data_IF_455576840366
#
_entry.id   IF_455576840366
#
_cell.length_a   1.000
_cell.length_b   1.000
_cell.length_c   1.000
_cell.angle_alpha   90.00
_cell.angle_beta   90.00
_cell.angle_gamma   90.00
#
_symmetry.space_group_name_H-M   'P 1'
#
loop_
_entity.id
_entity.type
_entity.pdbx_description
1 polymer ?
#
# COMPACT_ATOMS: atom_id res chain seq x y z
N UNK A 1 -55.36 -17.19 7.40
CA UNK A 1 -54.03 -16.30 6.33
C UNK A 1 -52.71 -16.02 7.20
N UNK A 2 -52.48 -17.39 7.87
CA UNK A 2 -50.94 -17.24 7.93
C UNK A 2 -50.16 -18.39 7.41
N UNK A 3 -50.95 -19.38 6.78
CA UNK A 3 -50.74 -20.89 6.19
C UNK A 3 -50.01 -20.29 4.62
N UNK A 4 -51.11 -19.38 4.49
CA UNK A 4 -50.88 -18.73 2.75
C UNK A 4 -49.68 -18.25 3.08
N UNK A 5 -49.01 -17.23 3.49
CA UNK A 5 -47.70 -16.38 3.69
C UNK A 5 -46.35 -17.85 4.19
N UNK A 6 -46.59 -18.60 4.70
CA UNK A 6 -45.44 -20.20 4.85
C UNK A 6 -45.11 -20.86 3.52
N UNK A 7 -46.93 -21.04 2.91
CA UNK A 7 -46.12 -21.79 1.30
C UNK A 7 -45.94 -20.57 0.34
N UNK A 8 -46.14 -19.24 0.28
CA UNK A 8 -45.47 -18.75 -0.46
C UNK A 8 -44.17 -18.12 -0.23
N UNK A 9 -43.52 -18.50 0.85
CA UNK A 9 -42.10 -18.17 1.17
C UNK A 9 -41.40 -19.57 1.11
N UNK A 10 -41.94 -20.56 1.21
CA UNK A 10 -41.40 -22.00 0.66
C UNK A 10 -41.05 -21.76 -0.82
N UNK A 11 -42.01 -21.67 -2.09
CA UNK A 11 -42.31 -21.65 -2.73
C UNK A 11 -40.94 -20.95 -3.78
N UNK A 12 -40.83 -19.25 -3.02
CA UNK A 12 -39.96 -18.62 -2.80
C UNK A 12 -38.33 -18.90 -3.18
N UNK A 13 -38.41 -19.66 -2.11
CA UNK A 13 -36.87 -20.27 -1.69
C UNK A 13 -36.21 -21.15 -2.64
N UNK A 14 -37.69 -22.35 -2.68
CA UNK A 14 -37.35 -23.14 -4.00
C UNK A 14 -37.10 -23.27 -5.29
N UNK A 15 -37.67 -21.90 -5.64
CA UNK A 15 -36.99 -21.26 -7.06
C UNK A 15 -35.97 -20.42 -6.90
N UNK A 16 -35.53 -19.66 -5.92
CA UNK A 16 -34.05 -18.80 -5.92
C UNK A 16 -32.94 -20.42 -5.75
N UNK A 17 -33.09 -21.44 -5.21
CA UNK A 17 -32.58 -22.54 -5.52
C UNK A 17 -32.42 -22.96 -6.56
N UNK A 18 -33.25 -23.36 -7.34
CA UNK A 18 -33.70 -23.82 -8.86
C UNK A 18 -32.98 -23.12 -9.77
N UNK A 19 -33.32 -21.65 -9.80
CA UNK A 19 -32.54 -20.87 -10.56
C UNK A 19 -30.51 -20.76 -10.14
N UNK A 20 -30.03 -20.69 -9.07
CA UNK A 20 -28.43 -20.85 -8.84
C UNK A 20 -28.08 -22.27 -8.74
N UNK A 21 -28.54 -23.25 -9.29
CA UNK A 21 -27.96 -24.51 -9.71
C UNK A 21 -28.05 -24.05 -11.55
N UNK A 22 -28.54 -23.73 -11.90
CA UNK A 22 -28.22 -23.39 -13.44
C UNK A 22 -27.36 -22.50 -14.01
N UNK A 23 -26.76 -21.72 -13.04
CA UNK A 23 -25.15 -20.68 -13.34
C UNK A 23 -23.84 -21.29 -12.76
N UNK A 24 -23.90 -22.71 -12.52
CA UNK A 24 -22.31 -23.34 -11.95
C UNK A 24 -22.38 -24.35 -13.31
N UNK A 25 -23.10 -24.74 -13.69
CA UNK A 25 -22.95 -26.03 -14.92
C UNK A 25 -22.43 -25.73 -16.33
N UNK A 26 -21.82 -24.17 -16.40
CA UNK A 26 -21.67 -23.89 -17.77
C UNK A 26 -20.10 -23.37 -17.75
N UNK A 27 -18.58 -23.54 -17.44
CA UNK A 27 -17.35 -23.44 -18.04
C UNK A 27 -16.57 -24.14 -17.22
N UNK A 28 -16.02 -25.48 -17.38
CA UNK A 28 -15.03 -25.66 -17.44
C UNK A 28 -14.60 -26.69 -18.70
N UNK A 29 -13.89 -25.57 -19.34
CA UNK A 29 -13.14 -26.18 -20.66
C UNK A 29 -11.87 -26.75 -20.31
N UNK A 30 -11.10 -28.16 -19.76
CA UNK A 30 -10.07 -28.45 -19.67
C UNK A 30 -9.78 -29.09 -20.90
N UNK A 31 -8.89 -28.47 -21.71
CA UNK A 31 -8.36 -28.93 -22.91
C UNK A 31 -7.35 -28.61 -23.40
N UNK A 32 -6.52 -29.01 -23.65
CA UNK A 32 -5.27 -28.81 -24.63
C UNK A 32 -4.02 -27.69 -24.91
N UNK A 33 -3.46 -27.47 -24.64
CA UNK A 33 -2.08 -26.85 -25.41
C UNK A 33 -0.79 -27.51 -24.49
N UNK A 34 -0.10 -28.46 -24.99
CA UNK A 34 1.32 -28.27 -24.87
C UNK A 34 1.98 -28.75 -26.04
N UNK A 35 2.63 -28.01 -26.62
CA UNK A 35 3.48 -27.74 -27.14
C UNK A 35 4.21 -26.51 -27.15
N UNK A 36 5.87 -26.62 -27.74
CA UNK A 36 6.73 -25.17 -27.48
C UNK A 36 8.05 -25.45 -26.51
N UNK A 37 8.91 -26.65 -27.31
CA UNK A 37 10.16 -25.94 -28.06
C UNK A 37 11.37 -25.48 -27.23
N UNK A 38 11.95 -26.52 -26.96
CA UNK A 38 13.42 -26.33 -26.07
C UNK A 38 13.87 -25.23 -27.18
N UNK A 39 14.48 -24.04 -26.51
CA UNK A 39 15.59 -23.13 -27.54
C UNK A 39 16.59 -23.00 -26.84
N UNK A 40 17.77 -23.46 -27.10
CA UNK A 40 19.02 -23.19 -26.74
C UNK A 40 19.61 -21.62 -26.70
N UNK A 41 20.13 -21.71 -25.46
CA UNK A 41 20.74 -20.28 -25.33
C UNK A 41 22.47 -20.58 -25.70
N UNK A 42 23.32 -19.77 -26.39
CA UNK A 42 24.46 -19.24 -26.69
C UNK A 42 25.04 -18.60 -26.59
N UNK A 43 26.27 -18.33 -25.31
CA UNK A 43 26.43 -16.83 -24.65
C UNK A 43 27.44 -16.01 -25.73
N UNK A 44 26.60 -14.87 -25.31
CA UNK A 44 26.81 -13.56 -25.65
C UNK A 44 28.44 -12.52 -25.32
N UNK A 45 29.08 -12.63 -26.54
CA UNK A 45 30.08 -12.04 -26.65
C UNK A 45 30.24 -10.26 -26.48
N UNK A 46 31.39 -10.21 -25.54
CA UNK A 46 30.90 -8.68 -24.88
C UNK A 46 32.72 -8.18 -25.90
N UNK A 47 32.32 -7.04 -25.73
CA UNK A 47 33.18 -5.73 -26.80
C UNK A 47 32.85 -4.22 -25.87
N UNK A 48 33.35 -3.38 -25.77
CA UNK A 48 33.66 -2.56 -24.90
C UNK A 48 33.77 -0.77 -24.52
N UNK A 49 34.56 -0.53 -23.14
CA UNK A 49 34.38 0.67 -22.79
C UNK A 49 34.98 1.76 -24.12
N UNK A 50 34.22 2.76 -23.82
CA UNK A 50 34.70 3.95 -24.26
C UNK A 50 35.08 5.17 -23.90
N UNK A 51 36.23 5.39 -24.07
CA UNK A 51 37.25 7.06 -23.76
C UNK A 51 36.71 8.26 -23.68
N UNK A 52 36.79 9.27 -23.28
CA UNK A 52 36.25 10.84 -23.97
C UNK A 52 37.81 11.27 -24.40
N UNK A 53 37.21 11.66 -25.47
CA UNK A 53 37.84 12.45 -26.47
C UNK A 53 37.56 14.28 -26.31
N UNK A 54 38.91 15.05 -26.22
CA UNK A 54 38.85 15.88 -26.06
C UNK A 54 39.64 16.45 -27.34
N UNK A 55 38.58 17.12 -28.27
CA UNK A 55 39.29 17.56 -29.09
C UNK A 55 39.74 18.96 -29.21
N UNK A 56 41.11 19.61 -29.62
CA UNK A 56 41.65 20.86 -29.89
C UNK A 56 41.49 21.17 -31.13
N UNK A 57 41.11 22.57 -31.05
CA UNK A 57 40.95 22.99 -32.83
C UNK A 57 41.87 24.50 -32.45
N UNK A 58 43.02 24.50 -33.08
CA UNK A 58 43.68 25.63 -33.53
C UNK A 58 43.22 26.99 -34.83
N UNK A 59 42.92 27.93 -34.39
CA UNK A 59 43.06 28.91 -35.35
C UNK A 59 44.04 29.72 -35.61
N UNK A 60 44.08 29.97 -36.61
CA UNK A 60 45.41 30.43 -37.61
C UNK A 60 46.01 32.03 -36.68
N UNK A 61 45.67 32.24 -36.14
CA UNK A 61 45.88 33.93 -35.07
C UNK A 61 46.30 33.80 -34.13
N UNK A 62 46.34 32.38 -33.33
CA UNK A 62 47.10 32.30 -32.30
C UNK A 62 46.13 32.86 -30.91
N UNK A 63 45.32 33.26 -31.31
CA UNK A 63 44.77 33.67 -29.59
C UNK A 63 43.73 31.99 -29.30
N UNK A 64 44.15 32.08 -28.07
CA UNK A 64 43.55 31.26 -27.29
C UNK A 64 42.00 31.36 -26.84
N UNK A 65 41.25 31.18 -27.30
CA UNK A 65 39.59 31.38 -26.70
C UNK A 65 39.20 30.40 -25.72
N UNK A 66 39.35 30.63 -24.56
CA UNK A 66 38.97 29.46 -23.81
C UNK A 66 37.46 29.83 -23.09
N UNK A 67 37.05 29.38 -23.98
CA UNK A 67 35.47 28.77 -24.20
C UNK A 67 35.30 28.23 -22.59
N UNK A 68 34.44 29.35 -21.61
CA UNK A 68 34.20 28.16 -20.57
C UNK A 68 32.91 27.80 -20.95
N UNK A 69 32.68 25.82 -21.21
CA UNK A 69 31.62 25.38 -21.42
C UNK A 69 31.15 25.49 -19.93
N UNK A 70 29.24 26.05 -19.98
CA UNK A 70 29.04 26.17 -18.53
C UNK A 70 29.08 25.09 -18.73
N UNK A 71 29.14 24.60 -17.11
CA UNK A 71 29.28 23.43 -16.53
C UNK A 71 27.36 22.82 -16.89
N UNK A 72 27.83 21.81 -17.69
CA UNK A 72 26.90 21.23 -18.11
C UNK A 72 26.52 19.96 -16.83
N UNK A 73 25.96 20.07 -15.88
CA UNK A 73 25.34 20.00 -15.00
C UNK A 73 24.31 20.17 -13.77
N UNK A 74 23.14 19.94 -14.01
CA UNK A 74 22.29 20.44 -13.40
C UNK A 74 20.99 20.66 -14.26
N UNK A 75 20.31 20.72 -15.46
CA UNK A 75 19.98 21.03 -16.28
C UNK A 75 18.54 19.79 -17.16
N UNK A 76 19.06 18.38 -16.28
CA UNK A 76 18.41 17.60 -17.04
C UNK A 76 16.74 16.71 -16.15
N UNK A 77 16.73 17.52 -15.33
CA UNK A 77 15.30 17.02 -14.25
C UNK A 77 14.00 17.50 -14.18
N UNK A 78 14.06 19.21 -15.17
CA UNK A 78 12.97 19.70 -14.97
C UNK A 78 12.04 18.99 -16.00
N UNK A 79 11.18 18.24 -15.76
CA UNK A 79 9.70 18.18 -16.70
C UNK A 79 9.49 18.91 -17.84
N UNK A 80 8.86 18.24 -19.01
CA UNK A 80 8.86 19.05 -20.27
C UNK A 80 7.72 19.75 -20.29
N UNK A 81 7.75 21.38 -20.34
CA UNK A 81 6.28 22.17 -19.93
C UNK A 81 6.70 22.81 -17.99
N UNK A 82 7.53 22.76 -17.92
CA UNK A 82 7.87 23.22 -16.56
C UNK A 82 8.88 23.89 -16.28
N UNK A 83 9.17 24.97 -15.68
CA UNK A 83 9.77 25.82 -15.35
C UNK A 83 10.46 25.51 -14.21
N UNK A 84 11.74 26.27 -13.78
CA UNK A 84 12.30 25.61 -12.34
C UNK A 84 11.47 26.50 -11.56
N UNK A 85 10.73 27.62 -11.42
CA UNK A 85 9.63 28.19 -10.85
C UNK A 85 8.70 27.49 -9.99
N UNK A 86 7.93 26.84 -11.24
CA UNK A 86 7.21 25.72 -11.13
C UNK A 86 7.13 24.27 -10.47
N UNK A 87 8.98 24.31 -10.06
CA UNK A 87 8.57 22.61 -9.04
C UNK A 87 8.77 23.22 -7.43
N UNK A 88 8.20 22.07 -7.14
CA UNK A 88 7.97 22.57 -5.07
C UNK A 88 9.29 22.14 -4.94
N UNK A 89 9.72 22.83 -3.63
CA UNK A 89 10.79 22.59 -2.57
C UNK A 89 11.03 20.89 -2.62
N UNK A 90 10.18 20.23 -2.65
CA UNK A 90 9.98 18.77 -2.14
C UNK A 90 10.03 18.10 -3.65
N UNK A 91 10.23 18.87 -4.73
CA UNK A 91 10.87 17.95 -5.97
C UNK A 91 11.54 16.71 -6.11
N UNK A 92 11.21 15.83 -6.34
CA UNK A 92 12.01 14.70 -6.49
C UNK A 92 12.69 13.91 -4.65
N UNK A 93 11.76 14.56 -4.34
CA UNK A 93 11.85 14.30 -2.15
C UNK A 93 10.70 13.24 -1.57
N UNK A 94 9.38 12.95 -2.90
CA UNK A 94 8.10 12.53 -3.12
C UNK A 94 8.22 11.95 -4.04
N UNK A 95 7.86 10.76 -4.60
CA UNK A 95 7.64 10.18 -6.11
C UNK A 95 6.34 9.58 -5.89
N UNK A 96 5.58 8.90 -7.17
CA UNK A 96 4.83 8.05 -7.55
C UNK A 96 5.50 7.08 -7.96
N UNK A 97 5.74 5.90 -6.92
CA UNK A 97 6.19 5.28 -6.68
C UNK A 97 5.87 3.48 -7.66
N UNK A 98 3.89 4.04 -7.84
CA UNK A 98 3.29 2.66 -8.55
C UNK A 98 1.88 3.31 -9.05
N UNK A 99 1.37 3.12 -9.88
CA UNK A 99 -0.21 2.69 -10.14
C UNK A 99 -0.44 1.87 -10.50
N UNK A 100 -1.71 1.82 -9.87
CA UNK A 100 -2.46 0.10 -9.71
C UNK A 100 -4.06 0.69 -10.72
N UNK A 101 -4.00 0.38 -12.34
CA UNK A 101 -4.80 0.66 -13.31
C UNK A 101 -6.10 -0.13 -12.87
N UNK A 102 -7.38 1.06 -12.96
CA UNK A 102 -8.76 0.68 -12.66
C UNK A 102 -8.96 -0.74 -13.66
N UNK A 103 -9.51 -1.77 -13.63
CA UNK A 103 -9.98 -2.95 -13.85
C UNK A 103 -11.41 -2.58 -14.47
N UNK A 104 -11.70 -3.45 -15.39
CA UNK A 104 -12.92 -3.28 -16.61
C UNK A 104 -14.07 -3.86 -15.56
N UNK A 105 -13.50 -4.46 -14.10
CA UNK A 105 -14.32 -5.35 -13.21
C UNK A 105 -14.68 -4.49 -12.11
N UNK A 106 -14.45 -3.55 -12.34
CA UNK A 106 -14.91 -2.43 -10.91
C UNK A 106 -13.78 -2.11 -9.63
N UNK A 107 -12.95 -3.03 -9.87
CA UNK A 107 -11.68 -2.90 -8.74
C UNK A 107 -11.16 -1.38 -9.12
N UNK A 108 -11.62 -0.25 -8.15
CA UNK A 108 -11.18 1.17 -8.19
C UNK A 108 -9.50 1.18 -8.04
N UNK A 109 -9.04 2.20 -9.21
CA UNK A 109 -7.83 2.15 -9.40
C UNK A 109 -6.60 2.50 -7.93
N UNK A 110 -5.64 3.07 -8.11
CA UNK A 110 -4.75 3.33 -7.03
C UNK A 110 -3.59 4.05 -7.54
N UNK A 111 -2.88 4.31 -6.20
CA UNK A 111 -1.09 4.77 -6.57
C UNK A 111 -0.56 4.86 -5.06
N UNK A 112 0.67 4.78 -5.31
CA UNK A 112 1.38 4.79 -3.96
C UNK A 112 2.16 6.02 -4.17
N UNK A 113 2.57 6.91 -3.33
CA UNK A 113 3.97 7.42 -2.86
C UNK A 113 4.70 7.62 -1.70
N UNK A 114 5.88 7.01 -2.45
CA UNK A 114 6.89 7.01 -1.74
C UNK A 114 7.83 8.19 -1.06
N UNK A 115 8.00 8.54 0.08
CA UNK A 115 9.62 9.49 0.70
C UNK A 115 10.73 8.76 0.01
N UNK A 116 11.73 9.48 -0.74
CA UNK A 116 12.89 9.07 -1.12
C UNK A 116 13.77 9.03 0.00
N UNK A 117 15.23 8.44 0.73
CA UNK A 117 15.72 8.70 1.21
C UNK A 117 16.34 9.57 2.19
N UNK A 118 16.24 10.66 1.66
CA UNK A 118 16.53 12.12 2.36
C UNK A 118 15.94 12.90 2.63
N UNK A 119 14.17 12.59 2.89
CA UNK A 119 13.71 13.29 3.71
C UNK A 119 13.66 13.06 4.85
N UNK A 120 14.79 14.82 5.33
CA UNK A 120 14.89 14.58 6.98
C UNK A 120 14.25 14.96 7.99
N UNK A 121 13.26 15.50 7.34
CA UNK A 121 11.47 15.61 8.63
C UNK A 121 10.61 14.79 8.01
N UNK A 122 9.52 15.23 8.73
CA UNK A 122 7.98 14.51 8.28
C UNK A 122 7.63 15.42 7.26
N UNK A 123 7.02 15.05 6.59
CA UNK A 123 6.04 15.64 5.29
C UNK A 123 4.70 15.30 4.98
N UNK A 124 3.95 16.85 5.42
CA UNK A 124 2.95 16.72 5.53
C UNK A 124 2.08 16.58 4.01
N UNK A 125 1.48 15.49 3.63
CA UNK A 125 1.16 15.54 2.06
C UNK A 125 -0.35 15.46 2.32
N UNK A 126 -0.73 16.16 3.10
CA UNK A 126 -2.51 16.77 2.88
C UNK A 126 -2.23 17.90 1.88
N UNK A 127 -3.38 17.51 1.47
CA UNK A 127 -4.10 18.81 0.66
C UNK A 127 -3.44 18.89 -0.57
N UNK A 128 -2.23 17.67 -0.94
CA UNK A 128 -1.72 17.75 -2.36
C UNK A 128 -2.80 17.14 -3.40
N UNK A 129 -2.06 16.85 -4.57
CA UNK A 129 -3.01 16.81 -5.74
C UNK A 129 -2.72 15.70 -6.41
N UNK A 130 -3.18 14.64 -6.81
CA UNK A 130 -2.74 13.73 -8.10
C UNK A 130 -3.50 14.35 -9.20
N UNK A 131 -3.11 14.35 -10.18
CA UNK A 131 -3.64 15.14 -11.68
C UNK A 131 -3.46 13.87 -12.69
N UNK A 132 -4.40 13.40 -13.09
CA UNK A 132 -3.94 13.00 -14.27
C UNK A 132 -5.18 13.58 -15.72
N UNK A 133 -4.73 12.89 -17.15
CA UNK A 133 -5.36 12.70 -17.77
C UNK A 133 -7.00 13.01 -18.26
N UNK A 134 -7.21 12.64 -16.92
CA UNK A 134 -9.37 11.79 -16.85
C UNK A 134 -9.44 12.75 -15.92
N UNK A 135 -8.57 13.40 -14.86
CA UNK A 135 -9.66 14.13 -13.51
C UNK A 135 -7.80 14.27 -12.54
N UNK A 136 -8.64 14.59 -11.52
CA UNK A 136 -7.75 15.21 -10.48
C UNK A 136 -8.28 14.34 -8.59
N UNK A 137 -7.32 13.97 -8.32
CA UNK A 137 -7.68 13.60 -6.79
C UNK A 137 -6.62 14.29 -5.69
N UNK A 138 -7.37 14.74 -4.88
CA UNK A 138 -6.85 15.56 -3.81
C UNK A 138 -6.47 14.79 -2.48
N UNK A 139 -5.34 14.60 -1.67
CA UNK A 139 -5.20 14.10 -0.45
C UNK A 139 -6.13 14.60 0.50
N UNK A 140 -7.02 14.01 0.96
CA UNK A 140 -7.51 14.69 1.62
C UNK A 140 -7.38 14.16 3.63
N UNK A 141 -7.28 15.06 4.26
CA UNK A 141 -7.02 14.61 5.64
C UNK A 141 -8.56 13.69 6.16
N UNK A 142 -8.91 13.35 7.30
CA UNK A 142 -9.74 12.39 7.85
C UNK A 142 -10.22 13.44 9.16
N UNK A 143 -11.48 13.71 9.52
CA UNK A 143 -11.93 14.19 10.81
C UNK A 143 -12.97 13.07 11.14
N UNK A 144 -12.07 12.91 12.34
CA UNK A 144 -12.42 11.19 12.90
C UNK A 144 -13.50 11.44 14.07
N UNK A 145 -14.46 10.20 13.93
CA UNK A 145 -14.92 9.66 14.69
C UNK A 145 -14.94 8.66 15.45
N UNK A 146 -13.91 7.55 15.48
CA UNK A 146 -13.79 6.17 14.92
C UNK A 146 -12.47 6.42 15.69
N UNK A 147 -11.87 6.60 16.74
CA UNK A 147 -10.43 6.14 17.24
C UNK A 147 -10.18 4.42 17.07
N UNK A 148 -8.66 4.05 17.14
CA UNK A 148 -7.38 5.28 16.54
C UNK A 148 -6.88 5.15 15.35
N UNK A 149 -8.28 4.91 13.89
CA UNK A 149 -8.12 5.29 12.50
C UNK A 149 -8.91 6.36 12.56
N UNK A 150 -8.13 6.61 11.31
CA UNK A 150 -8.53 8.48 10.68
C UNK A 150 -7.89 8.90 11.95
N UNK A 151 -6.35 9.85 11.00
CA UNK A 151 -5.96 11.10 11.27
C UNK A 151 -6.14 12.27 10.62
N UNK A 152 -5.93 13.43 10.84
CA UNK A 152 -6.28 14.53 10.23
C UNK A 152 -5.59 15.25 9.24
N UNK A 153 -4.15 14.69 9.39
CA UNK A 153 -3.49 15.16 8.82
C UNK A 153 -2.19 13.54 7.85
N UNK A 154 -1.65 13.78 7.05
CA UNK A 154 -1.50 12.08 5.76
C UNK A 154 0.18 12.54 6.22
N UNK A 155 1.37 11.74 6.79
CA UNK A 155 2.61 12.46 6.98
C UNK A 155 3.41 11.54 6.53
N UNK A 156 4.28 11.70 5.29
CA UNK A 156 5.05 10.83 5.30
C UNK A 156 6.49 10.96 6.22
N UNK A 157 7.10 9.57 6.83
CA UNK A 157 8.14 9.44 7.06
C UNK A 157 8.96 9.40 6.42
N UNK A 158 10.09 9.41 6.74
CA UNK A 158 11.66 9.16 5.75
C UNK A 158 11.75 7.71 5.21
N UNK A 159 11.58 6.87 4.07
CA UNK A 159 11.43 5.69 3.31
C UNK A 159 10.03 4.84 3.65
N UNK A 160 9.22 5.96 3.84
CA UNK A 160 7.91 5.20 4.20
C UNK A 160 7.06 5.56 2.76
N UNK A 161 6.12 4.39 2.76
CA UNK A 161 5.17 5.03 1.76
C UNK A 161 3.94 5.00 2.03
N UNK A 162 2.74 5.90 1.43
CA UNK A 162 1.16 5.92 1.70
C UNK A 162 0.71 5.11 0.43
N UNK A 163 -0.21 4.44 0.47
CA UNK A 163 -1.08 3.54 -0.52
C UNK A 163 -2.39 4.26 -0.75
N UNK A 164 -2.72 4.50 -1.55
CA UNK A 164 -3.89 5.46 -1.97
C UNK A 164 -5.21 4.18 -3.14
N UNK A 165 -6.16 3.84 -2.47
CA UNK A 165 -7.17 2.84 -2.56
C UNK A 165 -8.44 3.43 -3.23
N UNK A 166 -8.47 3.73 -4.35
CA UNK A 166 -10.06 3.92 -4.82
C UNK A 166 -10.96 2.88 -4.22
N UNK A 167 -11.36 3.36 -3.11
CA UNK A 167 -12.74 2.78 -2.30
C UNK A 167 -13.57 3.68 -2.15
N UNK A 168 -15.35 3.08 -2.51
CA UNK A 168 -16.68 4.16 -2.59
C UNK A 168 -16.79 3.90 -0.74
N UNK A 169 -16.69 2.50 -0.19
CA UNK A 169 -17.22 2.07 0.99
C UNK A 169 -16.64 1.53 2.44
N UNK A 170 -15.72 2.14 2.59
CA UNK A 170 -14.73 1.42 3.54
C UNK A 170 -15.71 2.95 4.54
N UNK A 171 -15.98 3.06 6.05
CA UNK A 171 -15.95 3.11 7.05
C UNK A 171 -14.21 3.73 7.63
N UNK A 172 -13.77 3.38 7.75
CA UNK A 172 -12.08 3.35 7.90
C UNK A 172 -11.29 4.06 6.58
N UNK A 173 -11.25 5.23 6.93
CA UNK A 173 -10.32 6.45 6.30
C UNK A 173 -9.00 6.36 6.65
N UNK A 174 -7.98 6.34 6.11
CA UNK A 174 -6.57 6.50 6.72
C UNK A 174 -5.96 6.36 7.54
N UNK A 175 -4.97 5.31 7.58
CA UNK A 175 -4.73 4.54 8.52
C UNK A 175 -3.07 4.65 8.43
N UNK A 176 -2.49 5.32 9.39
CA UNK A 176 -1.20 5.37 9.87
C UNK A 176 -0.79 3.84 10.44
N UNK A 177 0.14 3.27 9.30
CA UNK A 177 0.37 1.85 9.74
C UNK A 177 1.34 2.13 11.07
N UNK A 178 1.21 1.37 12.08
CA UNK A 178 2.17 0.65 12.95
C UNK A 178 2.51 -0.56 13.38
N UNK A 179 3.23 -1.11 14.41
CA UNK A 179 3.72 -2.38 14.58
C UNK A 179 2.08 -3.35 14.89
N UNK A 180 1.19 -2.89 15.55
CA UNK A 180 0.25 -3.74 15.98
C UNK A 180 -0.78 -3.60 15.05
N UNK A 181 -1.54 -2.32 13.95
CA UNK A 181 -1.95 -2.31 12.97
C UNK A 181 -2.94 -3.24 12.32
N UNK A 182 -2.33 -4.50 11.97
CA UNK A 182 -2.40 -5.82 11.89
C UNK A 182 -4.10 -6.41 12.63
N UNK A 183 -4.10 -6.15 13.63
CA UNK A 183 -4.88 -6.94 14.88
C UNK A 183 -6.21 -5.87 14.75
N UNK A 184 -6.31 -4.29 13.72
CA UNK A 184 -7.88 -4.07 13.76
C UNK A 184 -8.49 -4.95 12.23
N UNK A 185 -7.75 -5.91 12.34
CA UNK A 185 -8.36 -6.65 10.74
C UNK A 185 -9.51 -7.56 11.45
N UNK A 186 -9.38 -7.87 12.65
CA UNK A 186 -10.28 -8.51 13.25
C UNK A 186 -11.31 -7.89 14.10
N UNK A 187 -11.36 -6.41 14.29
CA UNK A 187 -12.18 -5.53 14.24
C UNK A 187 -13.08 -4.87 13.14
N UNK A 188 -12.39 -4.87 12.14
CA UNK A 188 -13.03 -3.93 10.79
C UNK A 188 -12.51 -4.55 9.98
N UNK A 189 -13.52 -5.05 9.06
CA UNK A 189 -13.89 -5.29 7.61
C UNK A 189 -12.81 -4.16 6.91
N UNK A 190 -11.96 -4.35 6.37
CA UNK A 190 -11.12 -3.78 5.41
C UNK A 190 -10.88 -4.58 4.13
N UNK A 191 -10.82 -3.83 3.13
CA UNK A 191 -10.36 -4.21 1.99
C UNK A 191 -9.45 -3.17 1.20
N UNK A 192 -8.45 -3.19 0.72
CA UNK A 192 -7.51 -4.73 1.15
C UNK A 192 -7.47 -4.60 2.43
N UNK A 193 -7.10 -5.95 3.47
CA UNK A 193 -6.75 -6.01 4.70
C UNK A 193 -5.38 -5.32 4.87
N UNK A 194 -5.41 -4.97 6.05
CA UNK A 194 -4.60 -4.36 6.81
C UNK A 194 -3.12 -5.65 6.89
N UNK A 195 -1.17 -4.97 6.81
CA UNK A 195 -0.64 -6.02 6.78
C UNK A 195 -0.50 -6.55 8.55
N UNK A 196 -0.12 -7.62 8.40
CA UNK A 196 0.11 -8.65 9.48
C UNK A 196 1.33 -8.25 10.07
N UNK A 197 2.03 -7.22 10.39
CA UNK A 197 3.60 -7.16 10.96
C UNK A 197 3.23 -7.27 12.63
N UNK A 198 2.65 -7.46 13.28
CA UNK A 198 2.66 -7.73 14.64
C UNK A 198 3.95 -7.94 15.18
N UNK A 199 4.25 -7.69 16.60
CA UNK A 199 5.41 -8.03 17.17
C UNK A 199 4.78 -9.64 17.33
N UNK A 200 5.72 -10.38 17.60
CA UNK A 200 4.95 -11.86 18.19
C UNK A 200 5.83 -12.09 19.84
N UNK A 201 4.80 -12.49 20.45
CA UNK A 201 5.72 -13.26 21.79
C UNK A 201 6.64 -13.55 21.86
N UNK A 202 7.75 -13.44 22.75
CA UNK A 202 9.08 -14.25 22.97
C UNK A 202 9.43 -15.43 23.53
N UNK A 203 9.63 -16.45 23.24
CA UNK A 203 9.63 -17.70 23.82
C UNK A 203 9.54 -17.22 25.33
N UNK A 204 10.48 -16.44 26.37
CA UNK A 204 10.42 -15.74 27.40
C UNK A 204 9.31 -15.41 28.16
N UNK A 205 8.66 -14.78 27.27
CA UNK A 205 7.16 -14.37 27.58
C UNK A 205 6.21 -15.44 28.16
N UNK A 206 6.56 -16.97 27.77
CA UNK A 206 5.50 -17.76 27.61
C UNK A 206 6.25 -19.11 28.71
N UNK A 207 7.35 -19.20 29.40
CA UNK A 207 8.07 -20.02 29.46
C UNK A 207 7.62 -20.57 30.74
N UNK A 208 6.51 -20.21 31.16
CA UNK A 208 6.03 -20.31 32.45
C UNK A 208 4.53 -21.40 32.49
N UNK A 209 4.32 -21.05 30.80
CA UNK A 209 2.69 -21.58 30.83
C UNK A 209 3.02 -23.19 30.54
N UNK A 210 1.96 -23.67 30.40
CA UNK A 210 1.77 -25.03 30.43
C UNK A 210 1.97 -25.71 28.63
N UNK A 211 2.69 -26.68 28.36
CA UNK A 211 3.40 -27.08 27.11
C UNK A 211 2.39 -27.01 26.26
N UNK A 212 1.08 -27.27 26.42
CA UNK A 212 -0.42 -26.53 25.45
C UNK A 212 -0.33 -25.56 25.22
N UNK A 213 -0.53 -24.63 26.16
CA UNK A 213 -0.54 -23.22 25.68
C UNK A 213 1.08 -22.29 25.39
N UNK A 214 1.85 -23.11 25.47
CA UNK A 214 3.20 -22.32 25.08
C UNK A 214 3.18 -22.67 23.43
N UNK A 215 2.70 -24.42 22.70
CA UNK A 215 2.60 -24.53 21.48
C UNK A 215 1.16 -23.89 20.89
N UNK A 216 0.21 -23.35 21.57
CA UNK A 216 -1.03 -22.80 21.16
C UNK A 216 -0.70 -21.19 20.56
N UNK A 217 0.13 -20.89 21.13
CA UNK A 217 0.75 -19.39 21.72
C UNK A 217 1.54 -18.85 19.75
N UNK A 218 2.66 -20.02 20.02
CA UNK A 218 3.46 -20.41 18.75
C UNK A 218 2.91 -20.99 17.64
N UNK A 219 1.43 -21.09 17.40
CA UNK A 219 0.53 -21.77 16.32
C UNK A 219 -0.15 -20.89 16.09
N UNK A 220 -0.05 -19.55 16.43
CA UNK A 220 -1.27 -18.12 15.97
C UNK A 220 -0.37 -17.50 15.69
N UNK A 221 -0.99 -16.87 13.67
CA UNK A 221 -0.85 -16.35 12.63
C UNK A 221 -0.25 -14.87 13.14
N UNK A 222 0.80 -14.22 12.79
CA UNK A 222 0.84 -12.33 12.95
C UNK A 222 -0.46 -12.00 13.14
N UNK A 223 -0.73 -11.34 14.48
CA UNK A 223 -1.73 -10.21 14.58
C UNK A 223 -3.14 -11.03 15.16
N UNK A 224 -3.15 -12.43 14.73
CA UNK A 224 -4.12 -12.88 15.33
C UNK A 224 -4.96 -12.96 16.83
N UNK A 225 -6.13 -12.99 16.82
CA UNK A 225 -6.58 -13.33 17.94
C UNK A 225 -7.59 -14.21 18.43
N UNK A 226 -7.02 -15.11 19.93
CA UNK A 226 -7.59 -16.51 19.75
C UNK A 226 -9.53 -16.22 19.74
N UNK A 227 -9.86 -17.22 19.50
CA UNK A 227 -11.49 -17.43 19.27
C UNK A 227 -11.50 -17.55 20.37
N UNK A 228 -12.91 -17.18 20.74
CA UNK A 228 -13.70 -18.02 22.46
C UNK A 228 -13.73 -18.75 22.80
N UNK A 229 -14.18 -19.54 21.60
CA UNK A 229 -13.77 -21.64 22.12
C UNK A 229 -11.75 -21.52 22.21
N UNK A 230 -11.19 -21.04 21.48
CA UNK A 230 -9.74 -21.56 21.70
C UNK A 230 -9.36 -20.76 23.30
N UNK A 231 -10.03 -20.16 23.60
CA UNK A 231 -9.57 -19.41 24.81
C UNK A 231 -10.08 -20.23 25.68
N UNK A 232 -11.37 -20.83 25.77
CA UNK A 232 -12.02 -21.44 27.05
C UNK A 232 -11.45 -22.69 27.40
N UNK A 233 -10.08 -23.41 26.15
CA UNK A 233 -9.58 -24.29 26.28
C UNK A 233 -8.37 -24.05 27.65
N UNK A 234 -8.26 -23.04 27.70
CA UNK A 234 -6.86 -21.98 28.77
C UNK A 234 -7.68 -22.11 30.24
N UNK A 235 -8.99 -22.44 30.63
CA UNK A 235 -8.92 -22.01 31.93
C UNK A 235 -9.30 -22.92 33.31
N UNK A 236 -8.53 -23.80 33.35
CA UNK A 236 -7.65 -24.35 34.18
C UNK A 236 -6.99 -24.19 35.15
N UNK A 237 -6.75 -24.50 36.66
CA UNK A 237 -5.77 -23.30 37.64
C UNK A 237 -4.34 -22.71 36.89
N UNK A 238 -4.13 -23.92 36.36
CA UNK A 238 -2.69 -23.41 35.69
C UNK A 238 -2.53 -23.07 34.26
N UNK A 239 -3.32 -22.82 34.01
CA UNK A 239 -3.58 -22.11 32.81
C UNK A 239 -3.75 -20.64 32.83
N UNK A 240 -4.51 -20.39 33.77
CA UNK A 240 -4.91 -18.91 34.42
C UNK A 240 -3.72 -17.53 33.96
N UNK A 241 -2.90 -17.97 33.81
CA UNK A 241 -1.74 -16.91 33.10
C UNK A 241 -1.41 -17.16 31.55
N UNK A 242 -1.89 -18.24 31.32
CA UNK A 242 -2.04 -18.34 29.74
C UNK A 242 -3.12 -17.33 29.10
N UNK A 243 -4.34 -17.77 29.91
CA UNK A 243 -5.57 -17.24 29.29
C UNK A 243 -5.50 -15.89 28.94
N UNK A 244 -4.79 -14.91 30.23
CA UNK A 244 -4.42 -13.76 30.11
C UNK A 244 -3.74 -13.48 29.47
N UNK A 245 -2.75 -13.99 28.80
CA UNK A 245 -2.09 -13.70 27.88
C UNK A 245 -2.29 -13.61 26.41
N UNK A 246 -3.49 -14.94 26.46
CA UNK A 246 -3.99 -14.89 25.63
C UNK A 246 -5.22 -13.47 25.09
N UNK A 247 -6.17 -13.08 26.15
CA UNK A 247 -6.73 -11.98 25.90
C UNK A 247 -5.95 -10.76 25.65
N UNK A 248 -4.84 -10.68 26.52
CA UNK A 248 -4.12 -9.39 25.86
C UNK A 248 -3.31 -9.56 24.67
N UNK A 249 -3.49 -10.50 23.46
CA UNK A 249 -3.39 -10.06 22.43
C UNK A 249 -4.37 -9.60 21.77
N UNK A 250 -4.16 -8.69 21.44
CA UNK A 250 -5.02 -7.22 20.81
C UNK A 250 -4.27 -6.16 20.59
N UNK A 251 -5.35 -5.16 19.69
CA UNK A 251 -4.38 -4.09 19.55
C UNK A 251 -3.73 -3.27 20.47
N UNK A 252 -5.28 -2.64 21.83
CA UNK A 252 -4.75 -2.04 22.75
C UNK A 252 -3.33 -2.30 23.51
N UNK A 253 -3.63 -3.53 24.05
CA UNK A 253 -2.04 -4.25 24.57
C UNK A 253 -1.16 -3.81 24.17
N UNK A 254 -0.67 -4.13 22.37
CA UNK A 254 0.36 -4.22 21.88
C UNK A 254 0.90 -2.91 21.50
N UNK A 255 -0.19 -1.68 21.26
CA UNK A 255 0.28 -0.16 21.25
C UNK A 255 0.87 0.24 22.66
N UNK A 256 -0.04 -0.50 24.03
CA UNK A 256 0.72 -0.21 25.08
C UNK A 256 2.12 -0.35 25.39
N UNK A 257 2.35 -1.64 24.84
CA UNK A 257 3.83 -2.15 24.90
C UNK A 257 4.68 -1.54 24.23
N UNK A 258 4.79 -1.43 22.73
CA UNK A 258 5.22 -0.94 21.86
C UNK A 258 5.29 0.38 21.33
N UNK A 259 4.32 1.19 21.85
CA UNK A 259 4.25 2.43 21.35
C UNK A 259 5.45 3.56 21.23
N UNK A 260 6.42 2.94 22.78
CA UNK A 260 7.95 3.67 22.50
C UNK A 260 9.22 3.19 21.43
N UNK A 261 8.82 2.32 21.05
CA UNK A 261 9.93 1.84 19.96
C UNK A 261 9.92 2.64 18.71
N UNK A 262 10.99 2.83 18.96
CA UNK A 262 11.43 3.85 17.72
C UNK A 262 11.20 3.49 15.65
N UNK A 263 10.83 2.17 16.02
CA UNK A 263 10.07 1.78 14.38
C UNK A 263 8.86 1.76 14.80
N UNK A 264 7.81 2.11 15.93
CA UNK A 264 6.45 1.99 15.85
C UNK A 264 5.91 2.72 15.18
N UNK A 265 6.00 3.26 14.01
CA UNK A 265 4.85 4.12 12.81
C UNK A 265 5.81 3.57 11.98
N UNK A 266 6.68 2.88 11.28
CA UNK A 266 7.86 2.83 10.43
C UNK A 266 6.93 2.03 9.14
N UNK A 267 5.85 2.03 9.13
CA UNK A 267 5.03 1.16 7.74
C UNK A 267 4.15 1.93 7.03
N UNK A 268 4.41 3.71 6.78
CA UNK A 268 3.56 4.37 6.43
C UNK A 268 2.11 4.20 6.39
N UNK A 269 1.53 4.76 5.14
CA UNK A 269 0.03 5.07 5.34
C UNK A 269 -0.86 3.64 4.20
N UNK A 270 -2.13 3.51 4.68
CA UNK A 270 -3.08 3.17 3.85
C UNK A 270 -4.19 4.07 3.97
N UNK A 271 -4.12 4.41 2.55
CA UNK A 271 -5.63 6.06 2.42
C UNK A 271 -6.45 5.03 1.67
N UNK A 272 -7.78 5.28 1.79
CA UNK A 272 -9.08 4.93 1.24
C UNK A 272 -10.12 6.67 0.68
N UNK A 273 -9.62 6.86 -0.61
CA UNK A 273 -10.26 7.51 -1.15
C UNK A 273 -11.89 7.64 -1.51
N UNK A 274 -12.17 8.64 -1.58
CA UNK A 274 -13.79 8.71 -1.26
C UNK A 274 -14.06 8.90 -2.77
N UNK A 275 -13.32 9.58 -3.78
CA UNK A 275 -13.46 10.20 -5.10
C UNK A 275 -12.88 8.88 -5.89
N UNK A 276 -13.56 8.55 -6.86
CA UNK A 276 -13.88 7.36 -7.87
C UNK A 276 -12.10 7.85 -8.34
N UNK A 277 -10.78 7.23 -8.86
CA UNK A 277 -9.97 7.41 -9.17
C UNK A 277 -10.08 6.83 -10.85
N UNK A 278 -10.11 8.17 -11.37
CA UNK A 278 -10.08 8.21 -13.12
C UNK A 278 -8.72 8.11 -13.29
N UNK A 279 -8.01 7.26 -13.25
CA UNK A 279 -6.97 7.13 -14.43
C UNK A 279 -7.22 6.22 -15.55
N UNK A 280 -6.47 6.86 -16.53
CA UNK A 280 -6.69 6.04 -17.91
C UNK A 280 -5.70 4.56 -17.61
N UNK A 281 -6.62 3.39 -18.16
CA UNK A 281 -6.16 2.28 -17.96
C UNK A 281 -4.81 1.87 -18.91
N UNK A 282 -5.11 2.86 -20.03
CA UNK A 282 -3.71 2.44 -20.70
C UNK A 282 -2.40 3.04 -20.48
N UNK A 283 -2.83 4.45 -20.97
CA UNK A 283 -1.36 5.17 -20.69
C UNK A 283 -2.43 6.55 -20.23
N UNK A 284 -1.69 7.04 -19.10
CA UNK A 284 -1.91 8.38 -18.33
C UNK A 284 -0.21 9.11 -17.75
N UNK A 285 -0.58 10.34 -17.83
CA UNK A 285 0.50 11.41 -17.21
C UNK A 285 0.14 12.00 -16.00
N UNK A 286 0.61 11.34 -15.14
CA UNK A 286 -0.02 11.97 -14.02
C UNK A 286 1.16 12.51 -13.24
N UNK A 287 0.91 13.96 -12.19
CA UNK A 287 1.08 14.90 -11.98
C UNK A 287 0.67 14.97 -10.79
N UNK A 288 2.24 15.28 -9.82
CA UNK A 288 1.99 15.08 -8.71
C UNK A 288 2.04 16.61 -7.89
N UNK A 289 1.32 17.42 -7.19
CA UNK A 289 1.56 19.03 -6.90
C UNK A 289 1.07 18.94 -5.17
N UNK A 290 2.00 20.20 -4.69
CA UNK A 290 1.75 20.53 -3.66
C UNK A 290 0.31 21.16 -3.09
N UNK A 291 0.38 21.62 -1.80
CA UNK A 291 -0.49 22.47 -1.61
C UNK A 291 -0.93 24.02 -2.38
N UNK A 292 0.45 24.30 -2.62
CA UNK A 292 1.10 25.75 -3.45
C UNK A 292 0.52 25.83 -4.75
N UNK A 293 0.39 24.06 -5.39
CA UNK A 293 0.23 24.12 -6.91
C UNK A 293 1.32 23.53 -7.74
N UNK A 294 2.70 23.73 -6.71
CA UNK A 294 3.79 23.14 -7.43
C UNK A 294 4.38 21.99 -7.92
N UNK A 295 5.08 21.47 -8.56
CA UNK A 295 5.01 19.92 -9.63
C UNK A 295 6.01 19.54 -8.65
N UNK A 296 5.79 18.30 -7.97
CA UNK A 296 6.47 17.49 -6.77
C UNK A 296 7.28 16.56 -7.98
N UNK A 297 6.28 15.77 -8.39
CA UNK A 297 6.69 14.50 -9.26
C UNK A 297 5.75 14.05 -10.53
N UNK A 298 6.46 13.47 -11.29
CA UNK A 298 5.29 12.98 -12.66
C UNK A 298 5.93 11.61 -12.91
N UNK A 299 4.75 11.00 -13.72
CA UNK A 299 5.27 9.77 -13.65
C UNK A 299 3.76 9.23 -14.98
N UNK A 300 4.40 8.28 -16.56
CA UNK A 300 3.97 8.09 -17.46
C UNK A 300 4.25 6.95 -17.56
N UNK A 301 2.63 6.18 -17.64
CA UNK A 301 2.92 4.57 -18.25
C UNK A 301 2.14 4.61 -19.54
#
# INVERSE_FOLDING_TARGET
MRIFGIILVIVIVLVLIYSGIRWVASEVSLGGFLSGQRRSSEPEESTPVAKPSASVSRDDEGRVEVDFEKPSGLQEDIPAGFAAADLSPDFGRVEIASVRKPSSFGDGGGFTLRSVSKLKDHLDITGWRIKSNNGEITVKGGASSVPPVNLQRIVLRSRTSAIFYADQQSFVKNVELNKCTGYLNNTYTLDPKLPKNCPRPDRGETIAFSGACQSFVRSLGSCEQPTSSELNRFTGSNDIPCHEFLEDLNYANCVGKYSSDPNFYSYGWRVWTSDEVRFDSQHDWLLLFDENSLLVDEYIY
#
